data_IF_328699286420
#
_entry.id   IF_328699286420
#
_cell.length_a   1.000
_cell.length_b   1.000
_cell.length_c   1.000
_cell.angle_alpha   90.00
_cell.angle_beta   90.00
_cell.angle_gamma   90.00
#
_symmetry.space_group_name_H-M   'P 1'
#
loop_
_entity.id
_entity.type
_entity.pdbx_description
1 polymer ?
#
# COMPACT_ATOMS: atom_id res chain seq x y z
N UNK A 1 -118.35 40.13 -52.89
CA UNK A 1 -118.54 41.46 -53.41
C UNK A 1 -117.44 41.99 -53.07
N UNK A 2 -116.57 42.25 -54.05
CA UNK A 2 -115.99 43.67 -53.99
C UNK A 2 -115.02 44.10 -52.86
N UNK A 3 -113.55 44.04 -53.27
CA UNK A 3 -112.30 44.87 -53.11
C UNK A 3 -112.10 45.89 -51.73
N UNK A 4 -110.94 46.11 -50.89
CA UNK A 4 -110.46 47.31 -50.79
C UNK A 4 -108.50 46.47 -50.44
N UNK A 5 -107.51 46.39 -50.92
CA UNK A 5 -107.24 47.48 -51.51
C UNK A 5 -105.37 47.44 -50.97
N UNK A 6 -104.40 46.90 -51.33
CA UNK A 6 -103.34 47.41 -50.44
C UNK A 6 -102.55 48.81 -50.49
N UNK A 7 -102.28 48.78 -49.02
CA UNK A 7 -101.11 49.89 -48.71
C UNK A 7 -99.89 49.60 -47.35
N UNK A 8 -99.94 48.52 -46.97
CA UNK A 8 -99.19 47.96 -45.88
C UNK A 8 -97.64 47.43 -46.32
N UNK A 9 -98.07 46.54 -47.33
CA UNK A 9 -96.70 45.60 -48.36
C UNK A 9 -95.65 46.52 -48.37
N UNK A 10 -95.86 48.15 -48.56
CA UNK A 10 -94.25 48.73 -48.99
C UNK A 10 -93.96 50.13 -47.49
N UNK A 11 -93.53 49.68 -47.05
CA UNK A 11 -93.02 50.16 -45.91
C UNK A 11 -91.52 49.75 -45.46
N UNK A 12 -90.99 50.38 -46.73
CA UNK A 12 -89.28 50.14 -47.15
C UNK A 12 -89.18 51.37 -45.76
N UNK A 13 -88.74 50.81 -44.65
CA UNK A 13 -88.05 51.43 -43.73
C UNK A 13 -86.33 51.88 -44.11
N UNK A 14 -85.83 52.30 -44.54
CA UNK A 14 -84.95 52.44 -45.53
C UNK A 14 -84.14 53.22 -44.36
N UNK A 15 -83.89 52.86 -43.14
CA UNK A 15 -82.93 53.93 -42.08
C UNK A 15 -81.65 53.11 -42.49
N UNK A 16 -80.82 54.54 -43.20
CA UNK A 16 -79.75 53.86 -43.18
C UNK A 16 -78.93 54.08 -41.86
N UNK A 17 -79.48 55.15 -41.15
CA UNK A 17 -79.12 55.38 -39.44
C UNK A 17 -79.19 53.68 -38.54
N UNK A 18 -80.08 52.77 -38.57
CA UNK A 18 -80.30 51.91 -38.02
C UNK A 18 -79.34 51.03 -38.36
N UNK A 19 -78.92 50.79 -39.98
CA UNK A 19 -77.85 50.19 -39.99
C UNK A 19 -76.11 50.51 -39.76
N UNK A 20 -76.50 51.68 -39.57
CA UNK A 20 -75.13 52.12 -39.25
C UNK A 20 -74.68 52.08 -37.96
N UNK A 21 -75.65 51.86 -36.94
CA UNK A 21 -75.64 51.82 -35.76
C UNK A 21 -75.45 49.88 -35.41
N UNK A 22 -75.58 48.78 -36.24
CA UNK A 22 -75.27 47.80 -36.04
C UNK A 22 -74.20 47.69 -37.13
N UNK A 23 -73.60 48.09 -37.98
CA UNK A 23 -72.38 47.70 -38.49
C UNK A 23 -71.27 48.44 -38.26
N UNK A 24 -71.18 49.27 -36.75
CA UNK A 24 -70.01 49.70 -36.69
C UNK A 24 -69.99 48.92 -34.94
N UNK A 25 -69.05 47.82 -34.47
CA UNK A 25 -68.73 48.00 -33.48
C UNK A 25 -68.45 48.77 -32.07
N UNK A 26 -69.18 48.81 -31.44
CA UNK A 26 -68.80 50.47 -30.53
C UNK A 26 -67.60 50.35 -30.15
N UNK A 27 -66.62 51.35 -30.44
CA UNK A 27 -65.40 51.82 -29.57
C UNK A 27 -65.19 51.22 -28.65
N UNK A 28 -66.40 51.51 -27.13
CA UNK A 28 -66.20 50.57 -26.07
C UNK A 28 -65.81 49.17 -25.83
N UNK A 29 -66.52 48.40 -26.79
CA UNK A 29 -66.28 47.07 -26.81
C UNK A 29 -65.11 46.52 -27.40
N UNK A 30 -64.33 47.01 -28.13
CA UNK A 30 -63.18 47.21 -28.70
C UNK A 30 -62.19 47.40 -27.79
N UNK A 31 -62.47 48.34 -27.07
CA UNK A 31 -61.22 48.94 -26.06
C UNK A 31 -61.72 47.60 -24.80
N UNK A 32 -62.42 47.95 -24.50
CA UNK A 32 -62.20 46.66 -23.10
C UNK A 32 -62.25 45.45 -23.31
N UNK A 33 -62.80 44.75 -24.81
CA UNK A 33 -62.13 43.17 -24.78
C UNK A 33 -60.40 43.55 -24.90
N UNK A 34 -59.95 44.24 -25.96
CA UNK A 34 -58.39 44.45 -25.87
C UNK A 34 -57.85 44.09 -24.53
N UNK A 35 -58.39 45.17 -23.51
CA UNK A 35 -57.86 44.63 -21.74
C UNK A 35 -58.33 43.71 -21.20
N UNK A 36 -59.11 42.95 -21.58
CA UNK A 36 -59.51 41.43 -20.81
C UNK A 36 -58.76 40.82 -21.65
N UNK A 37 -58.70 40.61 -22.84
CA UNK A 37 -57.58 39.40 -23.81
C UNK A 37 -55.96 39.98 -23.43
N UNK A 38 -55.61 41.11 -22.88
CA UNK A 38 -54.46 41.48 -22.50
C UNK A 38 -54.19 41.19 -20.75
N UNK A 39 -55.06 41.39 -20.24
CA UNK A 39 -55.28 40.65 -19.09
C UNK A 39 -54.72 39.27 -18.78
N UNK A 40 -55.70 38.77 -19.81
CA UNK A 40 -55.71 37.01 -19.50
C UNK A 40 -53.77 36.68 -20.13
N UNK A 41 -53.83 37.33 -21.09
CA UNK A 41 -52.59 36.65 -21.35
C UNK A 41 -51.43 37.26 -20.32
N UNK A 42 -51.65 38.39 -19.93
CA UNK A 42 -50.41 38.51 -18.09
C UNK A 42 -50.50 37.69 -17.16
N UNK A 43 -52.22 37.22 -17.11
CA UNK A 43 -52.18 36.41 -15.80
C UNK A 43 -51.30 34.91 -16.28
N UNK A 44 -51.76 34.45 -17.85
CA UNK A 44 -50.76 33.24 -18.07
C UNK A 44 -49.43 33.32 -17.46
N UNK A 45 -48.86 34.35 -18.18
CA UNK A 45 -47.51 34.98 -17.80
C UNK A 45 -46.92 35.01 -16.19
N UNK A 46 -47.83 35.91 -15.84
CA UNK A 46 -47.85 35.50 -14.00
C UNK A 46 -47.79 34.10 -13.73
N UNK A 47 -48.82 33.32 -13.80
CA UNK A 47 -48.51 32.16 -13.18
C UNK A 47 -47.71 31.33 -13.54
N UNK A 48 -47.01 30.96 -15.27
CA UNK A 48 -45.88 30.34 -15.74
C UNK A 48 -44.51 31.07 -15.36
N UNK A 49 -44.37 32.17 -14.63
CA UNK A 49 -43.61 32.89 -13.83
C UNK A 49 -43.29 32.47 -12.43
N UNK A 50 -44.28 32.58 -11.36
CA UNK A 50 -44.54 31.70 -10.06
C UNK A 50 -44.29 30.37 -9.97
N UNK A 51 -44.84 29.54 -10.76
CA UNK A 51 -45.03 28.34 -11.06
C UNK A 51 -43.26 27.73 -11.49
N UNK A 52 -43.06 28.16 -10.71
CA UNK A 52 -41.73 27.48 -11.35
C UNK A 52 -41.44 25.45 -11.18
N UNK A 53 -41.42 25.13 -12.30
CA UNK A 53 -41.60 23.56 -12.40
C UNK A 53 -40.24 23.10 -11.44
N UNK A 54 -40.35 22.21 -10.98
CA UNK A 54 -38.77 21.61 -9.62
C UNK A 54 -38.73 20.70 -10.87
N UNK A 55 -37.76 20.62 -11.76
CA UNK A 55 -37.52 19.13 -12.80
C UNK A 55 -36.64 18.79 -11.83
N UNK A 56 -36.59 17.25 -11.24
CA UNK A 56 -35.55 16.53 -10.49
C UNK A 56 -35.67 15.49 -11.34
N UNK A 57 -34.04 15.34 -11.60
CA UNK A 57 -33.39 14.32 -12.33
C UNK A 57 -32.68 13.16 -11.40
N UNK A 58 -34.10 12.17 -11.02
CA UNK A 58 -33.17 10.94 -10.60
C UNK A 58 -32.20 10.61 -11.21
N UNK A 59 -30.57 10.53 -10.76
CA UNK A 59 -29.63 10.16 -10.95
C UNK A 59 -28.89 9.07 -10.04
N UNK A 60 -28.42 7.58 -10.32
CA UNK A 60 -27.94 7.08 -9.09
C UNK A 60 -26.45 7.70 -9.33
N UNK A 61 -26.54 7.97 -7.80
CA UNK A 61 -24.95 8.45 -7.31
C UNK A 61 -24.71 7.14 -6.74
N UNK A 62 -23.79 7.01 -7.24
CA UNK A 62 -22.12 5.62 -6.73
C UNK A 62 -21.60 6.25 -5.46
N UNK A 63 -21.92 6.22 -4.17
CA UNK A 63 -20.99 6.85 -2.85
C UNK A 63 -19.54 5.68 -2.52
N UNK A 64 -18.52 5.56 -3.59
CA UNK A 64 -17.38 5.07 -3.38
C UNK A 64 -16.82 5.37 -2.61
N UNK A 65 -15.67 4.53 -1.43
CA UNK A 65 -14.86 4.79 -0.35
C UNK A 65 -13.48 5.39 -1.44
N UNK A 66 -12.73 6.43 -0.81
CA UNK A 66 -11.44 6.99 -1.39
C UNK A 66 -10.54 5.73 -1.74
N UNK A 67 -10.24 4.83 -0.56
CA UNK A 67 -10.04 3.68 -0.55
C UNK A 67 -10.87 2.01 -0.72
N UNK A 68 -11.05 1.84 -2.15
CA UNK A 68 -11.31 0.64 -2.22
C UNK A 68 -11.26 -0.33 -1.33
N UNK A 69 -11.93 -1.30 -0.76
CA UNK A 69 -11.29 -2.72 0.08
C UNK A 69 -10.79 -3.21 -1.67
N UNK A 70 -9.24 -3.75 -1.21
CA UNK A 70 -8.56 -4.56 -1.80
C UNK A 70 -8.73 -6.14 -1.17
N UNK A 71 -8.68 -7.01 -2.62
CA UNK A 71 -8.32 -8.28 -2.00
C UNK A 71 -7.40 -8.42 -1.96
N UNK A 72 -6.83 -9.28 -0.64
CA UNK A 72 -5.26 -9.97 -0.22
C UNK A 72 -5.68 -11.07 -1.23
N UNK A 73 -4.83 -11.28 -1.74
CA UNK A 73 -4.21 -12.73 -2.75
C UNK A 73 -3.23 -13.13 -2.30
N UNK A 74 -3.35 -14.61 -2.05
CA UNK A 74 -2.12 -15.52 -1.73
C UNK A 74 -1.47 -15.78 -3.03
N UNK A 75 0.05 -15.68 -3.37
CA UNK A 75 0.84 -16.22 -4.34
C UNK A 75 0.81 -17.89 -4.07
N UNK A 76 0.78 -18.68 -3.20
CA UNK A 76 0.63 -19.54 -2.97
C UNK A 76 -0.44 -20.82 -3.08
N UNK A 77 -0.78 -21.39 -3.87
CA UNK A 77 -2.08 -22.29 -3.25
C UNK A 77 -1.42 -23.12 -1.79
N UNK A 78 -2.26 -23.45 -1.30
CA UNK A 78 -1.73 -23.60 0.19
C UNK A 78 -3.34 -23.29 0.89
N UNK A 79 -3.28 -24.58 2.12
CA UNK A 79 -4.80 -24.36 2.61
C UNK A 79 -4.26 -23.59 3.98
N UNK A 80 -5.80 -23.05 4.59
CA UNK A 80 -5.74 -21.97 6.02
C UNK A 80 -5.32 -23.17 7.25
N UNK A 81 -4.37 -22.74 7.57
CA UNK A 81 -4.45 -23.55 8.98
C UNK A 81 -5.26 -22.31 10.18
N UNK A 82 -4.54 -21.28 10.11
CA UNK A 82 -5.22 -20.26 11.01
C UNK A 82 -6.03 -19.43 10.83
N UNK A 83 -6.87 -18.84 10.79
CA UNK A 83 -7.97 -17.16 11.24
C UNK A 83 -7.49 -16.78 12.28
N UNK A 84 -6.84 -15.77 12.07
CA UNK A 84 -6.19 -14.82 13.12
C UNK A 84 -7.27 -13.95 13.66
N UNK A 85 -7.62 -12.89 12.13
CA UNK A 85 -8.12 -11.74 11.87
C UNK A 85 -10.10 -12.29 11.80
N UNK A 86 -10.60 -11.08 12.61
CA UNK A 86 -11.88 -11.41 12.47
C UNK A 86 -12.64 -10.62 11.72
N UNK A 87 -13.52 -10.67 11.35
CA UNK A 87 -14.92 -9.88 10.36
C UNK A 87 -14.66 -8.28 10.68
N UNK A 88 -14.39 -7.74 10.29
CA UNK A 88 -15.04 -6.08 10.32
C UNK A 88 -13.94 -5.56 11.42
N UNK A 89 -12.57 -6.41 11.84
CA UNK A 89 -11.56 -5.61 12.35
C UNK A 89 -10.94 -4.75 11.68
N UNK A 90 -10.37 -3.91 12.18
CA UNK A 90 -9.40 -2.90 11.88
C UNK A 90 -8.24 -3.19 12.16
N UNK A 91 -7.05 -3.33 11.68
CA UNK A 91 -5.57 -3.94 10.90
C UNK A 91 -5.01 -2.61 10.53
N UNK A 92 -3.70 -3.03 10.93
CA UNK A 92 -2.61 -2.31 10.52
C UNK A 92 -1.42 -2.91 9.93
N UNK A 93 -0.90 -1.97 8.58
CA UNK A 93 -0.09 -2.36 8.13
C UNK A 93 0.95 -3.68 8.54
N UNK A 94 1.11 -4.56 8.01
CA UNK A 94 2.16 -5.91 9.07
C UNK A 94 1.72 -6.63 9.93
N UNK A 95 0.17 -6.38 10.06
CA UNK A 95 -0.73 -7.43 11.08
C UNK A 95 -0.86 -8.63 10.44
N UNK A 96 -0.49 -9.48 11.39
CA UNK A 96 -0.62 -11.17 11.33
C UNK A 96 -2.57 -11.36 10.94
N UNK A 97 -2.32 -11.83 9.93
CA UNK A 97 -4.13 -11.94 9.31
C UNK A 97 -4.38 -13.61 9.53
N UNK A 98 -3.80 -14.42 8.87
CA UNK A 98 -3.12 -15.50 8.64
C UNK A 98 -2.38 -16.48 8.66
N UNK A 99 -2.32 -17.93 8.83
CA UNK A 99 -1.73 -18.49 8.71
C UNK A 99 -2.30 -19.65 8.01
N UNK A 100 -0.99 -19.71 7.05
CA UNK A 100 -1.52 -20.80 6.49
C UNK A 100 -0.42 -22.00 6.33
N UNK A 101 -0.95 -23.13 6.45
CA UNK A 101 -0.09 -24.41 6.35
C UNK A 101 1.08 -25.06 5.53
N UNK A 102 2.08 -24.80 6.78
CA UNK A 102 3.36 -24.71 6.11
C UNK A 102 3.80 -25.73 6.82
N UNK A 103 5.23 -26.63 6.11
CA UNK A 103 6.13 -27.47 7.13
C UNK A 103 6.85 -27.07 8.49
N UNK A 104 6.78 -25.25 8.72
CA UNK A 104 7.46 -24.81 9.73
C UNK A 104 6.03 -24.94 10.91
N UNK A 105 6.62 -24.92 12.10
CA UNK A 105 5.68 -24.22 13.34
C UNK A 105 5.43 -22.90 13.53
N UNK A 106 4.41 -22.49 13.34
CA UNK A 106 4.17 -21.21 13.79
C UNK A 106 4.77 -20.30 14.42
N UNK A 107 4.66 -21.00 16.16
CA UNK A 107 5.37 -20.66 17.57
C UNK A 107 6.86 -20.84 17.66
N UNK A 108 7.40 -21.60 16.82
CA UNK A 108 8.73 -22.36 16.76
C UNK A 108 9.57 -20.70 15.89
N UNK A 109 8.78 -20.57 14.87
CA UNK A 109 9.11 -19.21 13.85
C UNK A 109 9.24 -18.11 14.55
N UNK A 110 8.02 -17.78 15.51
CA UNK A 110 7.97 -16.88 16.42
C UNK A 110 8.90 -16.82 17.65
N UNK A 111 9.42 -17.70 18.46
CA UNK A 111 10.11 -18.23 19.20
C UNK A 111 11.50 -17.38 18.92
N UNK A 112 12.20 -18.40 17.71
CA UNK A 112 13.60 -18.14 16.57
C UNK A 112 13.46 -16.35 16.63
N UNK A 113 12.22 -16.05 16.28
CA UNK A 113 12.34 -14.58 15.82
C UNK A 113 13.09 -13.48 17.14
N UNK A 114 12.12 -14.17 18.16
CA UNK A 114 12.55 -13.37 19.66
C UNK A 114 13.93 -13.86 19.79
N UNK A 115 14.48 -15.04 19.66
CA UNK A 115 16.04 -15.48 20.14
C UNK A 115 16.63 -14.02 19.24
N UNK A 116 16.55 -14.48 18.18
CA UNK A 116 17.25 -13.67 17.04
C UNK A 116 17.20 -11.75 17.14
N UNK A 117 15.92 -11.65 18.00
CA UNK A 117 16.08 -9.96 18.10
C UNK A 117 16.96 -9.69 19.26
N UNK A 118 17.13 -10.82 20.33
CA UNK A 118 17.18 -10.65 21.85
C UNK A 118 18.58 -10.28 21.66
N UNK A 119 19.48 -11.18 20.59
CA UNK A 119 20.50 -11.32 20.77
C UNK A 119 21.32 -10.30 19.68
N UNK A 120 22.44 -9.58 20.24
CA UNK A 120 23.17 -9.16 19.40
C UNK A 120 24.28 -9.33 19.01
N UNK A 121 24.58 -9.07 17.43
CA UNK A 121 26.08 -9.70 16.79
C UNK A 121 27.39 -9.53 17.39
N UNK A 122 27.47 -9.19 18.57
CA UNK A 122 28.72 -9.47 19.46
C UNK A 122 28.89 -10.56 20.00
N UNK A 123 27.56 -11.52 20.36
CA UNK A 123 27.25 -12.05 21.37
C UNK A 123 26.92 -13.36 20.38
N UNK A 124 27.17 -13.93 19.51
CA UNK A 124 26.55 -14.96 18.75
C UNK A 124 27.01 -16.30 19.40
N UNK A 125 28.17 -16.69 20.00
CA UNK A 125 28.44 -17.39 20.52
C UNK A 125 27.77 -17.77 21.63
N UNK A 126 26.73 -16.93 22.33
CA UNK A 126 25.23 -17.57 23.48
C UNK A 126 24.22 -17.97 22.81
N UNK A 127 24.34 -18.14 21.61
CA UNK A 127 22.95 -18.47 21.11
C UNK A 127 22.45 -20.13 21.47
N UNK A 128 21.38 -19.88 21.87
CA UNK A 128 21.24 -21.63 22.21
C UNK A 128 20.71 -22.27 21.29
N UNK A 129 21.70 -23.22 20.48
CA UNK A 129 21.90 -24.11 19.62
C UNK A 129 20.87 -25.39 19.76
N UNK A 130 21.17 -25.87 21.25
CA UNK A 130 20.18 -26.87 21.76
C UNK A 130 18.90 -26.66 21.82
N UNK A 131 18.17 -25.47 21.62
CA UNK A 131 16.88 -25.20 21.79
C UNK A 131 16.59 -25.31 20.77
N UNK A 132 17.03 -24.74 19.50
CA UNK A 132 16.38 -24.41 18.36
C UNK A 132 16.77 -25.83 17.14
N UNK A 133 17.58 -26.47 17.90
CA UNK A 133 17.61 -27.15 17.05
C UNK A 133 16.31 -28.63 17.06
N UNK A 134 15.31 -28.17 18.01
CA UNK A 134 13.96 -29.03 17.88
C UNK A 134 13.34 -28.38 17.57
N UNK A 135 12.91 -27.19 16.80
CA UNK A 135 12.79 -27.00 16.28
C UNK A 135 11.96 -26.87 14.71
N UNK A 136 10.95 -27.17 14.39
CA UNK A 136 10.63 -26.77 13.38
C UNK A 136 10.36 -26.31 12.04
N UNK A 137 11.30 -25.21 11.57
CA UNK A 137 11.37 -24.12 10.79
C UNK A 137 11.20 -24.00 9.72
N UNK A 138 10.61 -25.80 9.12
CA UNK A 138 10.39 -25.51 7.49
C UNK A 138 11.14 -24.88 6.22
N UNK A 139 11.26 -23.85 5.27
CA UNK A 139 11.92 -23.71 4.47
C UNK A 139 13.42 -22.85 5.08
N UNK A 140 13.40 -22.26 6.12
CA UNK A 140 14.54 -21.77 6.70
C UNK A 140 15.28 -22.77 7.36
N UNK A 141 14.94 -24.24 7.58
CA UNK A 141 15.61 -25.05 8.48
C UNK A 141 16.99 -25.22 8.01
N UNK A 142 17.23 -24.88 6.92
CA UNK A 142 18.56 -25.24 5.85
C UNK A 142 19.24 -24.49 6.55
N UNK A 143 18.80 -22.73 6.10
CA UNK A 143 19.67 -21.79 6.64
C UNK A 143 20.02 -22.06 7.80
N UNK A 144 19.02 -22.37 8.67
CA UNK A 144 19.67 -22.49 10.33
C UNK A 144 20.60 -23.74 10.36
N UNK A 145 20.32 -24.50 9.91
CA UNK A 145 21.96 -25.89 9.64
C UNK A 145 22.75 -24.92 9.34
N UNK A 146 22.97 -24.15 8.24
CA UNK A 146 24.62 -23.73 8.27
C UNK A 146 24.92 -23.20 8.99
N UNK A 147 23.99 -21.88 9.77
CA UNK A 147 24.48 -21.05 10.57
C UNK A 147 24.71 -21.84 11.64
N UNK A 148 24.10 -23.12 12.39
CA UNK A 148 24.37 -23.44 13.35
C UNK A 148 25.89 -24.15 13.46
N UNK A 149 25.97 -24.57 12.23
CA UNK A 149 27.16 -25.50 11.92
C UNK A 149 28.58 -24.51 11.73
N UNK A 150 28.65 -23.05 11.27
CA UNK A 150 29.26 -22.22 11.47
C UNK A 150 29.72 -21.46 13.00
N UNK A 151 28.79 -21.39 13.38
CA UNK A 151 28.65 -21.17 14.91
C UNK A 151 29.95 -22.24 15.79
N UNK A 152 29.23 -23.27 15.10
CA UNK A 152 29.80 -24.32 16.16
C UNK A 152 31.56 -24.71 15.99
N UNK A 153 31.80 -24.48 14.81
CA UNK A 153 32.82 -24.43 14.46
C UNK A 153 33.89 -23.42 14.66
N UNK A 154 33.02 -21.98 15.24
CA UNK A 154 33.91 -21.16 15.44
C UNK A 154 34.01 -21.02 17.12
N UNK A 155 32.85 -21.46 17.79
CA UNK A 155 33.30 -21.93 19.08
C UNK A 155 34.64 -22.82 19.45
N UNK A 156 34.29 -24.79 18.61
CA UNK A 156 35.81 -25.46 18.17
C UNK A 156 36.67 -24.67 18.22
N UNK A 157 36.63 -23.71 17.45
CA UNK A 157 37.48 -22.89 16.62
C UNK A 157 38.67 -22.36 18.33
N UNK A 158 37.66 -21.74 18.46
CA UNK A 158 38.44 -20.51 19.96
C UNK A 158 38.82 -21.69 21.18
N UNK A 159 37.96 -22.77 20.92
CA UNK A 159 38.57 -23.81 22.22
C UNK A 159 39.37 -24.26 21.94
N UNK A 160 39.99 -24.92 20.44
CA UNK A 160 40.80 -26.09 20.54
C UNK A 160 42.09 -25.39 20.14
N UNK A 161 42.19 -24.17 19.69
CA UNK A 161 43.54 -23.14 19.62
C UNK A 161 44.33 -23.95 18.39
N UNK A 162 43.73 -24.31 17.04
CA UNK A 162 44.18 -25.61 16.75
C UNK A 162 45.70 -24.80 15.89
N UNK A 163 46.12 -23.67 15.77
CA UNK A 163 47.39 -22.94 15.52
C UNK A 163 48.31 -23.07 16.71
N UNK A 164 47.82 -23.16 17.96
CA UNK A 164 48.84 -22.66 19.01
C UNK A 164 49.92 -23.93 19.41
N UNK A 165 49.72 -25.16 18.57
CA UNK A 165 51.06 -26.22 18.60
C UNK A 165 51.51 -25.48 17.84
N UNK A 166 51.36 -24.69 16.29
CA UNK A 166 52.32 -24.68 15.56
C UNK A 166 52.59 -23.31 15.59
N UNK A 167 51.88 -22.57 16.42
CA UNK A 167 52.55 -21.33 17.34
C UNK A 167 54.02 -21.44 17.95
N UNK A 168 53.74 -22.48 18.95
CA UNK A 168 54.56 -23.07 19.95
C UNK A 168 55.97 -23.53 18.92
N UNK A 169 55.64 -24.76 17.97
CA UNK A 169 56.65 -25.41 17.05
C UNK A 169 57.61 -23.97 16.09
N UNK A 170 56.90 -23.21 15.52
CA UNK A 170 57.74 -22.02 14.95
C UNK A 170 58.11 -21.09 16.13
N UNK A 171 58.19 -20.60 16.74
CA UNK A 171 58.99 -19.92 17.98
C UNK A 171 60.06 -20.74 18.63
N UNK A 172 59.90 -22.05 18.87
CA UNK A 172 61.19 -23.04 19.31
C UNK A 172 62.09 -22.98 17.93
N UNK A 173 61.67 -23.23 17.03
CA UNK A 173 62.10 -22.82 15.73
C UNK A 173 62.81 -21.81 15.45
N UNK A 174 62.61 -20.65 15.44
CA UNK A 174 62.80 -19.30 15.34
C UNK A 174 64.07 -19.28 16.74
N UNK A 175 63.91 -19.94 17.68
CA UNK A 175 64.71 -19.83 19.01
C UNK A 175 66.17 -20.72 18.60
N UNK A 176 65.56 -21.85 17.90
CA UNK A 176 67.10 -22.84 17.12
C UNK A 176 67.70 -21.88 16.08
N UNK A 177 66.98 -20.70 15.37
CA UNK A 177 68.14 -20.60 14.61
C UNK A 177 68.33 -19.56 14.80
N UNK A 178 68.42 -18.54 16.15
CA UNK A 178 68.83 -17.62 16.71
C UNK A 178 70.11 -18.52 17.22
N UNK A 179 70.08 -19.43 18.43
CA UNK A 179 71.47 -20.02 19.24
C UNK A 179 72.30 -20.46 17.61
N UNK A 180 71.79 -20.93 16.90
CA UNK A 180 72.65 -21.39 16.24
C UNK A 180 73.90 -20.31 15.06
N UNK A 181 72.84 -19.17 14.87
CA UNK A 181 73.44 -17.91 14.37
C UNK A 181 74.67 -16.82 15.43
N UNK A 182 74.22 -17.75 16.99
CA UNK A 182 75.30 -17.63 17.64
C UNK A 182 76.35 -17.61 17.88
N UNK A 183 76.06 -19.44 17.64
CA UNK A 183 77.30 -20.12 17.73
C UNK A 183 78.41 -20.08 16.45
N UNK A 184 77.60 -20.02 15.27
CA UNK A 184 78.21 -19.28 14.08
C UNK A 184 79.44 -18.29 13.90
N UNK A 185 78.66 -17.32 14.64
CA UNK A 185 79.37 -15.97 15.12
C UNK A 185 80.71 -16.41 15.60
N UNK A 186 80.42 -16.75 16.69
CA UNK A 186 81.19 -17.44 17.95
C UNK A 186 82.91 -18.22 16.93
N UNK A 187 82.25 -19.15 16.27
CA UNK A 187 83.13 -19.80 15.43
C UNK A 187 83.95 -19.22 14.06
N UNK A 188 83.28 -18.09 13.55
CA UNK A 188 84.09 -17.02 13.09
C UNK A 188 84.82 -16.55 13.42
N UNK A 189 84.64 -15.65 15.09
CA UNK A 189 85.33 -14.56 15.84
C UNK A 189 86.97 -15.91 16.40
N UNK A 190 86.51 -16.67 16.11
CA UNK A 190 87.74 -17.67 17.08
C UNK A 190 88.69 -18.46 15.46
N UNK A 191 87.92 -18.23 14.72
CA UNK A 191 88.86 -18.78 13.56
C UNK A 191 90.09 -17.23 12.66
N UNK A 192 88.93 -16.39 12.72
CA UNK A 192 89.24 -15.16 12.13
C UNK A 192 90.77 -14.59 13.71
N UNK A 193 90.62 -14.94 14.62
CA UNK A 193 91.69 -14.52 15.85
C UNK A 193 93.10 -16.00 15.25
N UNK A 194 92.27 -17.20 15.72
CA UNK A 194 93.31 -18.36 14.88
C UNK A 194 94.58 -17.73 13.78
N UNK A 195 93.50 -17.21 12.75
CA UNK A 195 94.32 -16.73 11.15
C UNK A 195 95.36 -15.26 11.54
N UNK A 196 94.68 -14.23 12.18
CA UNK A 196 95.80 -13.56 12.78
C UNK A 196 96.70 -13.80 13.28
N UNK A 197 96.60 -14.71 14.60
CA UNK A 197 97.71 -15.21 15.20
C UNK A 197 98.97 -15.94 14.49
N UNK A 198 98.18 -16.95 13.40
CA UNK A 198 99.39 -17.14 12.46
C UNK A 198 99.92 -16.37 11.22
N UNK A 199 99.43 -15.06 10.97
CA UNK A 199 99.85 -14.28 10.58
C UNK A 199 101.09 -13.12 10.70
N UNK A 200 100.78 -13.43 12.33
CA UNK A 200 101.62 -12.87 13.36
C UNK A 200 103.22 -13.18 13.49
N UNK A 201 102.94 -14.41 13.49
CA UNK A 201 104.00 -15.98 13.30
C UNK A 201 105.33 -15.92 12.86
N UNK A 202 104.87 -15.54 11.11
CA UNK A 202 104.95 -15.44 9.93
C UNK A 202 106.16 -14.09 9.89
#
# INVERSE_FOLDING_TARGET
METKGNILENINLRSEQVQEVLETPPNWLIRWGSLVILGIILLFFSLACVIKYPEFITSPIIISSQNPPEKIEIRIDSRIEKLIAKDQQTVKKGDLLMVLESSADDKDIHQLKGILDSISTKHLSRFPLHLVSGFRLGEVQEDYNAFAKALEEEILFNSLQPYAAEEVTATKGITDYKERIANLKQQHILESSKYQLNRKKL
#
